data_IF_106163836000
#
_entry.id   IF_106163836000
#
_cell.length_a   1.000
_cell.length_b   1.000
_cell.length_c   1.000
_cell.angle_alpha   90.00
_cell.angle_beta   90.00
_cell.angle_gamma   90.00
#
_symmetry.space_group_name_H-M   'P 1'
#
loop_
_entity.id
_entity.type
_entity.pdbx_description
1 polymer ?
#
# COMPACT_ATOMS: atom_id res chain seq x y z
N UNK A 1 -18.66 52.11 -35.60
CA UNK A 1 -17.67 50.55 -35.71
C UNK A 1 -16.95 50.01 -34.87
N UNK A 2 -15.67 51.11 -34.90
CA UNK A 2 -14.63 51.00 -33.46
C UNK A 2 -15.18 49.93 -32.16
N UNK A 3 -16.13 50.83 -31.36
CA UNK A 3 -16.96 50.27 -30.07
C UNK A 3 -17.46 48.70 -30.79
N UNK A 4 -17.99 48.16 -31.66
CA UNK A 4 -18.18 46.99 -31.28
C UNK A 4 -17.16 45.75 -31.40
N UNK A 5 -16.03 46.43 -32.33
CA UNK A 5 -14.68 45.32 -32.45
C UNK A 5 -14.11 45.35 -31.23
N UNK A 6 -14.04 46.36 -30.00
CA UNK A 6 -13.32 46.47 -28.82
C UNK A 6 -14.14 45.71 -28.07
N UNK A 7 -15.49 45.29 -27.80
CA UNK A 7 -16.55 44.65 -27.17
C UNK A 7 -16.09 43.00 -28.00
N UNK A 8 -16.08 42.84 -29.26
CA UNK A 8 -16.02 41.20 -29.31
C UNK A 8 -14.36 41.00 -28.88
N UNK A 9 -13.12 41.91 -28.94
CA UNK A 9 -11.54 41.33 -28.40
C UNK A 9 -11.80 41.21 -27.02
N UNK A 10 -12.88 41.77 -25.98
CA UNK A 10 -12.52 41.48 -24.78
C UNK A 10 -13.22 40.36 -24.16
N UNK A 11 -14.41 39.54 -25.11
CA UNK A 11 -15.27 38.81 -24.90
C UNK A 11 -14.03 37.77 -25.75
N UNK A 12 -13.81 37.63 -26.66
CA UNK A 12 -12.49 36.53 -26.98
C UNK A 12 -11.48 36.26 -25.87
N UNK A 13 -10.73 37.66 -25.22
CA UNK A 13 -10.09 37.56 -24.52
C UNK A 13 -10.30 36.83 -22.37
N UNK A 14 -12.24 37.14 -22.31
CA UNK A 14 -12.17 36.29 -21.23
C UNK A 14 -12.77 34.93 -21.45
N UNK A 15 -13.04 34.46 -23.05
CA UNK A 15 -13.40 33.17 -22.81
C UNK A 15 -11.95 32.44 -23.23
N UNK A 16 -10.86 32.65 -23.55
CA UNK A 16 -9.55 32.80 -23.42
C UNK A 16 -8.99 31.70 -21.53
N UNK A 17 -9.61 33.02 -20.96
CA UNK A 17 -8.82 32.57 -19.85
C UNK A 17 -9.82 31.36 -18.65
N UNK A 18 -10.98 31.31 -19.05
CA UNK A 18 -11.84 30.63 -18.76
C UNK A 18 -11.18 29.28 -18.69
N UNK A 19 -11.13 28.97 -20.44
CA UNK A 19 -10.48 27.59 -20.77
C UNK A 19 -9.09 27.36 -20.58
N UNK A 20 -8.31 28.10 -19.48
CA UNK A 20 -7.11 27.61 -19.43
C UNK A 20 -6.86 27.22 -18.21
N UNK A 21 -7.90 26.64 -17.70
CA UNK A 21 -7.76 25.91 -15.74
C UNK A 21 -7.14 24.79 -16.94
N UNK A 22 -5.56 24.56 -16.00
CA UNK A 22 -5.00 23.38 -16.17
C UNK A 22 -5.81 22.13 -15.43
N UNK A 23 -6.10 21.01 -16.47
CA UNK A 23 -6.60 20.05 -15.72
C UNK A 23 -5.54 19.52 -14.66
N UNK A 24 -5.76 19.93 -13.30
CA UNK A 24 -4.92 19.05 -12.65
C UNK A 24 -4.75 17.71 -12.57
N UNK A 25 -3.58 17.63 -13.32
CA UNK A 25 -2.83 16.23 -13.48
C UNK A 25 -2.90 15.39 -12.20
N UNK A 26 -3.69 14.82 -11.97
CA UNK A 26 -3.61 13.45 -11.05
C UNK A 26 -2.60 13.38 -11.58
N UNK A 27 -1.12 12.83 -11.00
CA UNK A 27 -0.15 11.55 -11.12
C UNK A 27 -0.78 10.99 -10.47
N UNK A 28 -1.07 9.57 -11.35
CA UNK A 28 -1.39 8.64 -10.46
C UNK A 28 0.11 7.81 -10.20
N UNK A 29 0.05 7.56 -8.98
CA UNK A 29 1.61 6.99 -8.40
C UNK A 29 2.01 6.14 -9.25
N UNK A 30 3.29 5.65 -9.18
CA UNK A 30 3.66 5.07 -10.18
C UNK A 30 2.61 3.59 -10.41
N UNK A 31 3.05 2.74 -11.44
CA UNK A 31 2.12 1.32 -11.25
C UNK A 31 2.92 0.49 -10.42
N UNK A 32 4.09 0.59 -9.72
CA UNK A 32 4.96 -0.38 -9.17
C UNK A 32 4.87 0.00 -7.61
N UNK A 33 5.16 -1.04 -7.12
CA UNK A 33 5.66 -0.56 -5.37
C UNK A 33 7.17 -0.62 -5.27
N UNK A 34 7.77 -0.77 -6.08
CA UNK A 34 9.36 -0.76 -5.89
C UNK A 34 10.19 0.29 -5.17
N UNK A 35 10.43 0.15 -4.39
CA UNK A 35 11.19 0.75 -3.20
C UNK A 35 11.56 0.08 -1.74
N UNK A 36 12.12 0.72 -0.90
CA UNK A 36 12.16 0.24 0.35
C UNK A 36 10.82 1.35 1.05
N UNK A 37 10.35 0.46 2.47
CA UNK A 37 8.69 1.02 3.15
C UNK A 37 9.97 0.26 4.58
N UNK A 38 9.16 1.28 5.17
CA UNK A 38 9.03 1.51 6.75
C UNK A 38 7.53 0.95 6.78
N UNK A 39 7.07 0.13 7.75
CA UNK A 39 5.56 0.16 8.21
C UNK A 39 5.06 -0.87 9.68
N UNK A 40 4.02 -1.09 9.80
CA UNK A 40 3.31 -1.72 11.09
C UNK A 40 2.30 -2.46 10.56
N UNK A 41 3.03 -3.88 10.57
CA UNK A 41 1.79 -5.28 10.22
C UNK A 41 0.74 -5.26 11.35
N UNK A 42 -0.54 -5.54 11.11
CA UNK A 42 -1.51 -5.57 12.22
C UNK A 42 -2.29 -6.91 11.92
N UNK A 43 -2.36 -7.77 12.68
CA UNK A 43 -3.07 -9.02 12.10
C UNK A 43 -3.97 -9.30 13.38
N UNK A 44 -5.82 -9.52 12.97
CA UNK A 44 -6.66 -9.92 13.70
C UNK A 44 -7.06 -11.09 13.50
N UNK A 45 -7.03 -11.81 14.56
CA UNK A 45 -7.06 -13.55 14.33
C UNK A 45 -8.63 -13.20 15.19
N UNK A 46 -9.60 -14.61 14.79
CA UNK A 46 -10.93 -14.42 15.07
C UNK A 46 -11.74 -13.33 14.86
N UNK A 47 -11.27 -13.10 13.37
CA UNK A 47 -12.09 -11.62 13.25
C UNK A 47 -13.62 -11.60 13.04
N UNK A 48 -13.74 -12.40 13.00
CA UNK A 48 -15.66 -12.99 13.07
C UNK A 48 -15.70 -13.87 14.12
N UNK A 49 -15.29 -13.89 15.22
CA UNK A 49 -15.43 -13.91 16.58
C UNK A 49 -16.12 -13.14 17.53
N UNK A 50 -16.61 -12.85 18.40
CA UNK A 50 -16.96 -12.36 19.67
C UNK A 50 -15.31 -11.74 20.31
N UNK A 51 -14.56 -12.25 20.42
CA UNK A 51 -13.57 -12.26 21.14
C UNK A 51 -11.70 -11.92 20.31
N UNK A 52 -12.09 -11.43 19.14
CA UNK A 52 -10.87 -11.28 18.05
C UNK A 52 -9.41 -10.57 18.79
N UNK A 53 -8.05 -11.48 18.72
CA UNK A 53 -6.90 -10.88 19.68
C UNK A 53 -6.22 -10.16 18.71
N UNK A 54 -5.49 -9.20 18.67
CA UNK A 54 -4.59 -7.91 17.98
C UNK A 54 -2.89 -8.32 18.08
N UNK A 55 -2.32 -8.47 16.98
CA UNK A 55 -0.88 -8.50 17.05
C UNK A 55 -0.44 -7.76 16.14
N UNK A 56 0.28 -7.00 16.53
CA UNK A 56 1.28 -6.09 15.80
C UNK A 56 2.88 -5.43 15.97
N UNK A 57 3.00 -5.54 14.72
CA UNK A 57 4.83 -5.27 14.82
C UNK A 57 5.34 -4.32 13.60
N UNK A 58 6.23 -3.77 13.62
CA UNK A 58 7.35 -3.04 12.80
C UNK A 58 7.82 -3.83 11.80
N UNK A 59 7.78 -3.76 10.93
CA UNK A 59 8.29 -4.08 9.74
C UNK A 59 9.59 -3.27 8.47
N UNK A 60 10.31 -3.81 7.77
CA UNK A 60 10.78 -3.25 7.05
C UNK A 60 10.94 -4.21 5.56
N UNK A 61 9.98 -3.18 4.48
CA UNK A 61 9.32 -4.00 3.23
C UNK A 61 10.00 -3.32 1.88
N UNK A 62 10.67 -4.47 1.37
CA UNK A 62 11.49 -3.86 -0.17
C UNK A 62 10.17 -4.63 -0.59
N UNK A 63 9.96 -3.93 -2.16
CA UNK A 63 9.56 -4.49 -3.25
C UNK A 63 10.46 -4.33 -4.53
N UNK A 64 10.47 -5.43 -5.51
CA UNK A 64 11.11 -5.36 -6.69
C UNK A 64 10.17 -4.92 -7.93
N UNK A 65 10.61 -5.50 -9.14
CA UNK A 65 9.78 -5.70 -10.01
C UNK A 65 8.90 -6.65 -10.17
N UNK A 66 9.14 -7.75 -9.18
CA UNK A 66 8.07 -9.01 -9.02
C UNK A 66 8.14 -10.02 -7.13
N UNK A 67 8.98 -9.73 -6.92
CA UNK A 67 9.58 -10.15 -5.29
C UNK A 67 9.40 -9.14 -5.00
N UNK A 68 9.49 -9.37 -3.42
CA UNK A 68 9.35 -8.75 -2.10
C UNK A 68 10.31 -9.50 -0.92
N UNK A 69 10.39 -8.51 -0.06
CA UNK A 69 11.10 -8.97 1.26
C UNK A 69 10.50 -8.24 2.42
N UNK A 70 10.47 -9.07 3.24
CA UNK A 70 9.79 -8.28 4.83
C UNK A 70 10.52 -8.60 5.86
N UNK A 71 11.22 -8.19 6.61
CA UNK A 71 11.78 -8.05 7.78
C UNK A 71 10.91 -7.87 9.20
N UNK A 72 11.05 -8.45 9.98
CA UNK A 72 10.00 -7.87 11.26
C UNK A 72 11.08 -7.25 11.97
N UNK A 73 11.14 -6.38 12.95
CA UNK A 73 11.50 -5.79 13.64
C UNK A 73 11.79 -6.43 15.11
N UNK A 74 12.85 -6.96 15.60
CA UNK A 74 13.08 -7.52 16.66
C UNK A 74 13.45 -6.02 17.54
N UNK A 75 12.31 -6.25 18.43
CA UNK A 75 12.75 -4.96 19.63
C UNK A 75 13.72 -5.87 20.77
N UNK A 76 14.68 -5.27 21.43
CA UNK A 76 15.87 -5.78 22.01
C UNK A 76 15.53 -6.46 23.43
N UNK A 77 13.88 -6.34 23.48
CA UNK A 77 13.18 -6.72 24.90
C UNK A 77 12.14 -8.08 24.67
N UNK A 78 12.11 -8.40 23.10
CA UNK A 78 10.93 -9.22 22.75
C UNK A 78 11.44 -10.02 21.47
N UNK A 79 10.95 -11.07 21.31
CA UNK A 79 11.22 -11.72 20.33
C UNK A 79 10.48 -11.46 19.12
N UNK A 80 10.77 -11.49 17.87
CA UNK A 80 9.87 -11.18 16.54
C UNK A 80 8.83 -12.16 16.95
N UNK A 81 7.58 -11.33 16.40
CA UNK A 81 6.09 -12.16 16.13
C UNK A 81 6.09 -12.61 14.76
N UNK A 82 6.44 -12.04 13.94
CA UNK A 82 6.25 -12.23 12.53
C UNK A 82 7.35 -12.62 11.80
N UNK A 83 7.28 -13.50 10.95
CA UNK A 83 8.53 -14.47 10.39
C UNK A 83 9.16 -12.88 9.05
N UNK A 84 10.54 -13.02 9.33
CA UNK A 84 11.11 -12.49 8.18
C UNK A 84 10.52 -13.79 6.64
N UNK A 85 10.65 -12.81 5.63
CA UNK A 85 10.05 -13.57 4.84
C UNK A 85 9.98 -12.99 3.45
N UNK A 86 10.14 -14.00 2.12
CA UNK A 86 10.16 -13.45 0.85
C UNK A 86 9.43 -13.93 0.04
N UNK A 87 8.90 -13.25 -1.30
CA UNK A 87 8.04 -13.91 -1.91
C UNK A 87 7.72 -13.23 -3.36
N UNK A 88 6.70 -13.99 -3.89
CA UNK A 88 6.76 -12.64 -5.38
C UNK A 88 5.51 -12.38 -4.98
N UNK A 89 4.90 -10.72 -5.89
CA UNK A 89 4.00 -10.28 -6.29
C UNK A 89 3.51 -9.49 -7.35
N UNK A 90 2.50 -9.48 -7.18
CA UNK A 90 1.69 -9.06 -8.79
C UNK A 90 0.67 -7.97 -8.47
N UNK A 91 0.75 -6.71 -9.27
CA UNK A 91 0.23 -5.63 -9.36
C UNK A 91 -0.81 -5.22 -10.35
N UNK A 92 -2.31 -5.46 -9.98
CA UNK A 92 -3.15 -5.02 -11.10
C UNK A 92 -3.93 -3.83 -10.40
N UNK A 93 -5.11 -4.37 -10.18
CA UNK A 93 -6.08 -3.27 -8.88
C UNK A 93 -5.92 -3.63 -7.74
N UNK A 94 -5.07 -4.86 -7.50
CA UNK A 94 -4.79 -5.51 -5.72
C UNK A 94 -3.51 -6.02 -5.94
N UNK A 95 -3.41 -5.90 -5.10
CA UNK A 95 -1.38 -6.61 -4.87
C UNK A 95 -1.81 -7.89 -4.43
N UNK A 96 -1.57 -9.28 -4.93
CA UNK A 96 -1.42 -10.48 -4.83
C UNK A 96 -0.08 -11.01 -4.21
N UNK A 97 0.11 -11.94 -2.89
CA UNK A 97 1.37 -11.94 -2.54
C UNK A 97 1.57 -13.74 -2.31
N UNK A 98 2.11 -14.24 -3.00
CA UNK A 98 2.27 -15.17 -3.19
C UNK A 98 4.08 -16.18 -3.13
N UNK A 99 4.17 -17.33 -3.42
CA UNK A 99 5.28 -18.20 -3.48
C UNK A 99 6.05 -18.02 -1.75
N UNK A 100 5.88 -17.35 -0.78
CA UNK A 100 6.14 -16.90 0.64
C UNK A 100 7.18 -17.89 0.98
N UNK A 101 8.04 -17.97 1.45
CA UNK A 101 9.75 -18.62 2.13
C UNK A 101 10.24 -17.47 2.93
N UNK A 102 9.76 -18.27 4.40
CA UNK A 102 10.72 -17.87 5.56
C UNK A 102 12.36 -18.17 5.50
N UNK A 103 12.78 -16.76 5.65
CA UNK A 103 14.15 -16.84 6.34
C UNK A 103 14.82 -17.58 7.15
N UNK A 104 13.60 -16.89 8.15
CA UNK A 104 14.09 -17.58 10.04
C UNK A 104 12.93 -18.39 10.08
N UNK A 105 13.53 -19.50 10.85
CA UNK A 105 12.58 -20.74 11.09
C UNK A 105 11.74 -20.96 12.40
N UNK A 106 12.84 -20.09 13.83
CA UNK A 106 12.92 -20.42 15.01
C UNK A 106 11.90 -20.08 15.85
N UNK A 107 11.53 -18.74 15.53
CA UNK A 107 10.66 -17.80 16.58
C UNK A 107 9.46 -16.94 16.17
N UNK A 108 8.95 -17.71 15.30
CA UNK A 108 7.78 -16.77 14.72
C UNK A 108 6.27 -17.66 14.18
N UNK A 109 5.24 -16.97 14.42
CA UNK A 109 4.12 -17.70 13.48
C UNK A 109 3.91 -17.28 12.37
N UNK A 110 3.92 -18.66 11.47
CA UNK A 110 4.18 -19.42 10.70
C UNK A 110 2.77 -19.21 9.81
N UNK A 111 1.37 -18.98 10.65
CA UNK A 111 0.10 -19.30 10.22
C UNK A 111 -0.41 -17.67 10.02
N UNK A 112 0.59 -16.95 10.72
CA UNK A 112 0.30 -15.09 10.32
C UNK A 112 0.92 -14.57 8.99
N UNK A 113 1.56 -15.29 8.41
CA UNK A 113 2.52 -14.89 7.16
C UNK A 113 1.41 -14.54 6.13
N UNK A 114 1.49 -13.26 5.48
CA UNK A 114 -0.11 -12.49 4.69
C UNK A 114 0.33 -13.20 3.10
N UNK A 115 0.17 -14.15 3.25
CA UNK A 115 -0.56 -14.71 1.75
C UNK A 115 -1.58 -14.80 1.10
N UNK A 116 -1.92 -14.11 -0.47
CA UNK A 116 -3.43 -13.89 -0.75
C UNK A 116 -3.45 -12.80 -1.60
N UNK A 117 -4.68 -12.12 -2.32
CA UNK A 117 -4.73 -11.05 -2.77
C UNK A 117 -5.58 -10.29 -2.10
N UNK A 118 -4.96 -9.09 -1.52
CA UNK A 118 -5.46 -8.08 -0.72
C UNK A 118 -5.78 -6.63 -1.68
N UNK A 119 -6.55 -5.99 -1.06
CA UNK A 119 -7.05 -4.63 -1.52
C UNK A 119 -5.49 -3.72 -1.13
N UNK A 120 -5.38 -2.57 -2.03
CA UNK A 120 -4.40 -1.56 -2.18
C UNK A 120 -4.53 -0.26 -2.12
N UNK A 121 -4.48 0.43 -1.19
CA UNK A 121 -4.18 2.01 -1.56
C UNK A 121 -2.97 2.59 -1.13
N UNK A 122 -2.94 3.76 -2.12
CA UNK A 122 -1.90 4.56 -2.68
C UNK A 122 -1.91 6.38 -2.18
N UNK A 123 -1.36 6.50 -1.25
CA UNK A 123 -0.95 8.07 -1.55
C UNK A 123 0.75 7.96 -1.96
N UNK A 124 0.73 9.36 -2.11
CA UNK A 124 2.59 10.03 -2.35
C UNK A 124 3.52 9.35 -1.68
N UNK A 125 3.60 9.27 -0.02
CA UNK A 125 4.58 8.63 -0.02
C UNK A 125 4.56 6.99 1.03
N UNK A 126 3.04 6.67 0.90
CA UNK A 126 2.81 5.49 1.92
C UNK A 126 1.36 4.57 0.73
N UNK A 127 1.94 3.51 1.27
CA UNK A 127 0.93 2.36 0.81
C UNK A 127 0.00 1.53 1.81
N UNK A 128 -1.25 1.72 1.86
CA UNK A 128 -1.79 0.42 2.98
C UNK A 128 -2.31 -0.90 2.30
N UNK A 129 -2.17 -2.21 2.40
CA UNK A 129 -2.30 -3.33 1.91
C UNK A 129 -3.48 -3.82 3.16
N UNK A 130 -4.79 -4.29 2.75
CA UNK A 130 -5.56 -4.73 3.71
C UNK A 130 -6.60 -6.00 3.22
N UNK A 131 -7.41 -6.60 3.78
CA UNK A 131 -7.50 -7.66 3.62
C UNK A 131 -7.92 -9.05 4.19
N UNK A 132 -8.71 -10.07 3.87
CA UNK A 132 -9.24 -11.41 4.80
C UNK A 132 -7.37 -12.52 4.26
N UNK A 133 -7.02 -12.72 5.12
CA UNK A 133 -6.05 -13.95 4.77
C UNK A 133 -6.41 -15.12 4.35
N UNK A 134 -5.98 -16.12 3.37
CA UNK A 134 -6.46 -17.43 2.77
C UNK A 134 -7.38 -17.96 3.91
N UNK A 135 -7.03 -18.28 5.02
CA UNK A 135 -7.65 -19.15 6.52
C UNK A 135 -8.69 -18.66 6.78
N UNK A 136 -9.24 -17.39 6.37
CA UNK A 136 -10.90 -16.79 6.09
C UNK A 136 -10.81 -16.60 7.82
N UNK A 137 -10.60 -16.33 8.43
CA UNK A 137 -10.25 -16.00 9.84
C UNK A 137 -9.30 -15.33 10.98
N UNK A 138 -8.55 -14.39 9.62
CA UNK A 138 -7.43 -13.89 9.92
C UNK A 138 -7.42 -12.33 8.57
N UNK A 139 -7.94 -11.08 9.18
CA UNK A 139 -7.54 -10.23 8.87
C UNK A 139 -6.06 -9.51 8.85
N UNK A 140 -5.79 -8.85 7.71
CA UNK A 140 -4.76 -8.50 7.98
C UNK A 140 -4.77 -6.55 7.27
N UNK A 141 -3.80 -6.23 8.05
CA UNK A 141 -3.94 -4.40 7.80
C UNK A 141 -2.72 -4.35 7.81
N UNK A 142 -1.50 -3.47 6.71
CA UNK A 142 -0.32 -3.36 6.17
C UNK A 142 -0.22 -1.86 6.28
N UNK A 143 0.33 -1.01 7.20
CA UNK A 143 0.53 0.35 6.69
C UNK A 143 2.19 0.66 6.50
N UNK A 144 2.35 1.60 5.67
CA UNK A 144 3.64 1.08 4.85
C UNK A 144 4.07 2.37 4.22
N UNK A 145 5.43 3.38 4.61
CA UNK A 145 5.66 4.59 4.33
C UNK A 145 7.01 4.46 3.65
N UNK A 146 7.10 5.24 2.55
CA UNK A 146 8.27 4.85 1.55
C UNK A 146 9.54 5.94 2.21
N UNK A 147 10.83 5.31 2.08
CA UNK A 147 11.77 5.31 2.93
C UNK A 147 12.85 6.30 1.62
#
# INVERSE_FOLDING_TARGET
MARFFLSILIAIFVLALVSGCPKDTIVKPPSTLVGNYHGLITIIRGYDTSTPTTVQEWIDWTFSDYKFWMTAEKTDLLPKIFCDITGNYSLTDKITLSDTSMTDVFTCIHEDIPVGTFSIFREADSVKISGTMREGSRWVEIALKKE
#
